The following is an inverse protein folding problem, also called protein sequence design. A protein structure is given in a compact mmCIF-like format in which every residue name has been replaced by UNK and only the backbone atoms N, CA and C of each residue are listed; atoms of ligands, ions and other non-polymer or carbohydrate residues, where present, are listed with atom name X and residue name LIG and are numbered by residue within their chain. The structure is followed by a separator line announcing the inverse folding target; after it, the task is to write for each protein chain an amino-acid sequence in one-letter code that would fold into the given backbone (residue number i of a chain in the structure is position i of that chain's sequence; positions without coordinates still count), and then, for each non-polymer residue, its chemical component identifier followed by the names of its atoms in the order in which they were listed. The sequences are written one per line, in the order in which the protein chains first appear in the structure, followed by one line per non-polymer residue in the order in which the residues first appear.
data_IF_856520964086
#
_entry.id   IF_856520964086
#
_cell.length_a   1.000
_cell.length_b   1.000
_cell.length_c   1.000
_cell.angle_alpha   90.00
_cell.angle_beta   90.00
_cell.angle_gamma   90.00
#
_symmetry.space_group_name_H-M   'P 1'
#
loop_
_entity.id
_entity.type
_entity.pdbx_description
1 polymer ?
#
# COMPACT_ATOMS: atom_id res chain seq x y z
N UNK A 1 -16.59 0.32 4.63
CA UNK A 1 -15.91 0.48 3.20
C UNK A 1 -14.77 1.36 3.22
N UNK A 2 -14.08 0.43 2.66
CA UNK A 2 -12.58 0.64 2.03
C UNK A 2 -12.80 2.01 1.44
N UNK A 3 -12.31 3.44 2.07
CA UNK A 3 -12.54 4.22 1.81
C UNK A 3 -12.20 4.78 0.22
N UNK A 4 -10.26 4.10 -0.13
CA UNK A 4 -9.55 4.71 -1.10
C UNK A 4 -10.23 4.28 -2.58
N UNK A 5 -11.05 3.66 -3.31
CA UNK A 5 -11.37 3.44 -4.20
C UNK A 5 -12.13 4.72 -4.74
N UNK A 6 -12.93 4.94 -3.75
CA UNK A 6 -13.96 6.30 -4.33
C UNK A 6 -13.03 7.47 -4.27
N UNK A 7 -11.99 7.59 -3.56
CA UNK A 7 -11.22 9.40 -3.52
C UNK A 7 -10.52 8.79 -5.08
N UNK A 8 -9.62 7.75 -5.30
CA UNK A 8 -9.05 7.67 -6.06
C UNK A 8 -9.91 7.61 -8.06
N UNK A 9 -10.89 7.55 -8.01
CA UNK A 9 -12.21 7.29 -8.88
C UNK A 9 -12.15 8.98 -9.28
N UNK A 10 -12.37 10.36 -7.77
CA UNK A 10 -12.49 11.73 -8.54
C UNK A 10 -11.46 12.50 -9.03
N UNK A 11 -9.99 11.31 -8.58
CA UNK A 11 -8.87 12.16 -9.82
C UNK A 11 -8.70 12.50 -11.09
N UNK A 12 -7.87 13.50 -11.24
CA UNK A 12 -8.04 13.72 -13.02
C UNK A 12 -6.62 13.06 -13.53
N UNK A 13 -6.61 12.80 -14.73
CA UNK A 13 -5.60 11.91 -15.18
C UNK A 13 -4.40 12.45 -15.28
N UNK A 14 -3.62 11.75 -15.00
CA UNK A 14 -2.09 12.92 -14.48
C UNK A 14 -1.99 12.99 -12.72
N UNK A 15 -2.90 12.99 -11.99
CA UNK A 15 -2.90 13.03 -11.38
C UNK A 15 -1.80 11.71 -9.92
N UNK A 16 -0.87 12.68 -8.61
CA UNK A 16 -0.33 12.26 -8.38
C UNK A 16 -1.09 11.19 -6.93
N UNK A 17 -0.67 10.20 -6.74
CA UNK A 17 -0.97 9.58 -5.46
C UNK A 17 0.49 9.10 -4.77
N UNK A 18 0.54 9.83 -3.33
CA UNK A 18 1.26 9.19 -2.45
C UNK A 18 0.57 8.47 -1.58
N UNK A 19 0.97 7.32 -1.47
CA UNK A 19 0.00 6.38 -0.31
C UNK A 19 1.15 5.48 0.47
N UNK A 20 0.59 5.63 1.88
CA UNK A 20 1.11 4.61 2.65
C UNK A 20 0.75 3.41 2.64
N UNK A 21 1.80 2.27 2.17
CA UNK A 21 1.61 0.94 2.36
C UNK A 21 1.79 0.18 4.22
N UNK A 22 0.99 -0.56 4.69
CA UNK A 22 1.20 -0.38 5.91
C UNK A 22 0.58 -2.30 5.96
N UNK A 23 2.33 -3.15 5.93
CA UNK A 23 2.21 -4.57 6.10
C UNK A 23 1.33 -5.15 6.85
N UNK A 24 1.01 -4.87 8.02
CA UNK A 24 0.00 -5.63 9.47
C UNK A 24 -1.02 -5.31 8.98
N UNK A 25 -1.45 -4.66 7.76
CA UNK A 25 -3.17 -4.30 7.71
C UNK A 25 -3.20 -5.07 6.00
N UNK A 26 -2.16 -5.27 5.16
CA UNK A 26 -2.32 -6.07 3.85
C UNK A 26 -1.92 -7.54 3.79
N UNK A 27 -1.82 -8.11 4.92
CA UNK A 27 -1.60 -9.28 4.81
C UNK A 27 -2.76 -10.38 4.57
N UNK A 28 -3.30 -11.00 3.81
CA UNK A 28 -4.25 -11.62 3.41
C UNK A 28 -4.01 -13.20 3.74
N UNK A 29 -4.65 -13.41 4.52
CA UNK A 29 -4.40 -15.22 5.38
C UNK A 29 -4.41 -15.20 6.79
N UNK A 30 -5.09 -16.73 7.68
CA UNK A 30 -5.00 -16.88 8.33
C UNK A 30 -4.09 -16.28 9.45
N UNK A 31 -2.91 -16.05 9.23
CA UNK A 31 -2.01 -15.12 10.32
C UNK A 31 -2.13 -13.57 10.00
N UNK A 32 -2.68 -13.54 8.42
CA UNK A 32 -2.36 -11.86 8.52
C UNK A 32 -3.49 -11.36 9.26
N UNK A 33 -4.81 -12.20 10.20
CA UNK A 33 -5.33 -11.46 10.99
C UNK A 33 -5.01 -11.11 12.23
N UNK A 34 -3.22 -10.97 12.53
CA UNK A 34 -2.37 -10.61 13.19
C UNK A 34 -2.76 -8.79 13.20
N UNK A 35 -4.51 -8.47 14.11
CA UNK A 35 -4.43 -7.43 14.91
C UNK A 35 -3.36 -7.02 15.65
N UNK A 36 -2.32 -6.24 15.53
CA UNK A 36 -1.52 -5.50 16.97
C UNK A 36 0.24 -6.50 16.76
N UNK A 37 0.31 -6.88 15.43
CA UNK A 37 1.32 -7.54 15.63
C UNK A 37 2.67 -6.88 14.73
N UNK A 38 3.92 -6.55 15.47
CA UNK A 38 5.37 -6.39 14.12
C UNK A 38 5.02 -7.31 13.25
N UNK A 39 5.07 -7.08 11.71
CA UNK A 39 5.45 -7.68 10.58
C UNK A 39 6.97 -7.87 10.33
N UNK A 40 7.76 -8.92 10.90
CA UNK A 40 8.91 -8.71 10.98
C UNK A 40 9.56 -9.85 9.62
N UNK A 41 8.95 -10.45 8.61
CA UNK A 41 9.00 -11.30 7.70
C UNK A 41 9.27 -10.21 6.43
N UNK A 42 10.43 -10.29 5.77
CA UNK A 42 10.80 -9.34 4.75
C UNK A 42 9.75 -9.51 3.86
N UNK A 43 9.31 -11.23 3.38
CA UNK A 43 8.76 -11.81 2.20
C UNK A 43 7.52 -10.78 2.10
N UNK A 44 6.61 -11.34 3.48
CA UNK A 44 5.47 -10.45 3.92
C UNK A 44 5.17 -9.00 4.00
N UNK A 45 6.29 -8.71 3.56
CA UNK A 45 6.29 -6.89 3.54
C UNK A 45 6.00 -6.74 2.20
N UNK A 46 7.17 -7.39 1.40
CA UNK A 46 7.04 -7.18 0.41
C UNK A 46 5.88 -7.47 -0.76
N UNK A 47 5.21 -8.66 -0.08
CA UNK A 47 3.86 -9.34 -1.17
C UNK A 47 2.84 -8.68 -0.45
N UNK A 48 2.60 -7.15 0.67
CA UNK A 48 1.53 -6.64 0.58
C UNK A 48 2.15 -5.38 0.23
N UNK A 49 3.56 -5.28 0.18
CA UNK A 49 3.84 -3.86 -1.37
C UNK A 49 3.06 -4.31 -2.81
N UNK A 50 3.70 -5.50 -3.52
CA UNK A 50 3.22 -5.53 -4.40
C UNK A 50 1.85 -5.73 -4.25
N UNK A 51 0.59 -6.91 -3.38
CA UNK A 51 -0.75 -6.45 -3.98
C UNK A 51 -1.35 -5.20 -4.01
N UNK A 52 -0.45 -3.88 -3.60
CA UNK A 52 -0.88 -2.97 -3.43
C UNK A 52 -1.06 -2.46 -4.71
N UNK A 53 0.48 -2.61 -5.49
CA UNK A 53 0.87 -2.06 -6.71
C UNK A 53 -0.44 -3.09 -7.75
N UNK A 54 -0.55 -4.01 -7.88
CA UNK A 54 -1.09 -4.91 -8.84
C UNK A 54 -2.98 -4.31 -8.49
N UNK A 55 -3.03 -4.25 -7.55
CA UNK A 55 -4.58 -3.30 -7.17
C UNK A 55 -4.61 -2.19 -7.72
N UNK A 56 -3.72 -1.02 -7.43
CA UNK A 56 -3.48 0.45 -8.17
C UNK A 56 -3.74 -0.23 -9.38
N UNK A 57 -2.95 -0.84 -10.00
CA UNK A 57 -2.55 -1.03 -11.76
C UNK A 57 -4.15 -1.77 -12.22
N UNK A 58 -5.07 -2.47 -11.48
CA UNK A 58 -5.97 -2.79 -11.67
C UNK A 58 -7.44 -2.01 -11.95
N UNK A 59 -7.04 -0.75 -11.32
CA UNK A 59 -8.22 0.45 -11.24
C UNK A 59 -7.28 1.48 -11.76
N UNK A 60 -6.47 1.29 -12.90
CA UNK A 60 -6.06 2.31 -13.85
C UNK A 60 -4.67 3.46 -12.87
N UNK A 61 -4.14 2.79 -12.54
CA UNK A 61 -3.12 3.77 -11.83
C UNK A 61 -2.01 3.20 -12.40
N UNK A 62 -0.64 3.96 -12.94
CA UNK A 62 0.64 3.52 -12.87
C UNK A 62 1.44 3.94 -11.59
N UNK A 63 2.27 2.50 -10.67
CA UNK A 63 2.68 3.12 -10.06
C UNK A 63 4.37 2.90 -10.77
N UNK A 64 4.98 4.39 -10.09
CA UNK A 64 5.77 4.95 -10.28
C UNK A 64 7.17 4.14 -9.99
N UNK A 65 7.36 3.83 -8.33
CA UNK A 65 8.49 3.55 -6.96
C UNK A 65 7.91 3.69 -6.05
N UNK A 66 8.11 2.77 -5.01
CA UNK A 66 7.94 2.36 -3.92
C UNK A 66 9.45 2.38 -2.85
N UNK A 67 9.48 3.47 -2.05
CA UNK A 67 10.27 3.17 -1.03
C UNK A 67 9.79 2.63 0.51
N UNK A 68 10.94 2.82 1.27
CA UNK A 68 10.64 2.41 2.98
C UNK A 68 10.37 3.78 3.50
N UNK A 69 9.71 3.75 4.45
CA UNK A 69 8.66 4.78 4.71
C UNK A 69 10.02 5.64 6.02
N UNK A 70 10.87 6.31 5.84
CA UNK A 70 11.61 7.43 7.08
C UNK A 70 11.48 7.18 8.48
N UNK A 71 9.86 6.96 8.89
CA UNK A 71 9.31 7.07 10.17
C UNK A 71 8.40 5.03 10.12
N UNK A 72 8.68 4.35 11.12
CA UNK A 72 8.60 3.11 11.34
C UNK A 72 6.68 3.57 12.26
N UNK A 73 6.01 2.73 12.02
CA UNK A 73 5.00 2.81 12.60
C UNK A 73 4.49 2.86 14.10
N UNK A 74 3.54 3.16 14.70
CA UNK A 74 3.52 2.61 16.21
C UNK A 74 4.28 1.97 17.00
N UNK A 75 4.26 0.62 16.68
CA UNK A 75 4.90 -0.20 16.80
C UNK A 75 5.96 -0.66 16.68
N UNK A 76 6.44 -0.13 15.69
CA UNK A 76 7.83 -0.24 14.94
C UNK A 76 7.68 -1.53 13.56
N UNK A 77 6.48 -1.10 13.11
CA UNK A 77 6.04 -1.60 11.74
C UNK A 77 7.06 -0.65 10.88
N UNK A 78 7.62 -1.61 9.97
CA UNK A 78 8.31 -1.19 8.70
C UNK A 78 7.09 -0.99 7.77
N UNK A 79 7.06 -0.01 7.33
CA UNK A 79 5.76 1.02 6.57
C UNK A 79 6.58 1.29 4.93
N UNK A 80 5.72 1.76 4.20
CA UNK A 80 6.27 1.78 2.70
C UNK A 80 5.46 2.90 2.28
N UNK A 81 5.99 4.10 1.56
CA UNK A 81 5.31 4.78 0.97
C UNK A 81 5.21 4.33 -0.73
N UNK A 82 4.53 4.50 -1.58
CA UNK A 82 3.55 4.12 -2.61
C UNK A 82 3.55 5.49 -3.53
N UNK A 83 4.47 5.35 -4.74
CA UNK A 83 4.19 6.60 -5.63
C UNK A 83 3.31 6.14 -6.84
N UNK A 84 2.00 6.47 -7.32
CA UNK A 84 1.51 6.25 -8.99
C UNK A 84 0.83 7.41 -9.31
N UNK A 85 1.23 7.57 -10.67
CA UNK A 85 -0.08 8.43 -11.16
C UNK A 85 -1.45 8.06 -12.33
N UNK A 86 -2.11 8.73 -11.93
CA UNK A 86 -3.63 7.96 -13.06
C UNK A 86 -3.12 8.04 -14.19
N UNK A 87 -3.45 6.76 -14.59
CA UNK A 87 -3.59 6.64 -16.25
C UNK A 87 -4.58 7.74 -16.78
N UNK A 88 -4.31 7.69 -17.96
CA UNK A 88 -5.26 8.59 -19.17
C UNK A 88 -6.44 8.02 -19.19
#
# INVERSE_FOLDING_TARGET
AKALPAALDLAEPGADLVCLVKPQFEADGPAGHSKKGVVKDPEARTSAVEGVRDWLTSIGWTVKETTESPITGGDGNVEFLLWAVKAS
#
